data_IF_495571807501
#
_entry.id   IF_495571807501
#
_cell.length_a   1.000
_cell.length_b   1.000
_cell.length_c   1.000
_cell.angle_alpha   90.00
_cell.angle_beta   90.00
_cell.angle_gamma   90.00
#
_symmetry.space_group_name_H-M   'P 1'
#
loop_
_entity.id
_entity.type
_entity.pdbx_description
1 polymer ?
#
# COMPACT_ATOMS: atom_id res chain seq x y z
N UNK A 1 -25.93 -34.92 2.86
CA UNK A 1 -25.68 -33.74 3.54
C UNK A 1 -24.77 -33.56 2.40
N UNK A 2 -24.96 -32.27 1.29
CA UNK A 2 -24.57 -31.93 0.07
C UNK A 2 -23.65 -30.54 0.57
N UNK A 3 -22.17 -31.02 0.85
CA UNK A 3 -21.25 -29.55 1.57
C UNK A 3 -21.32 -28.85 -0.66
N UNK A 4 -22.08 -27.91 -0.43
CA UNK A 4 -21.69 -26.84 -1.95
C UNK A 4 -20.94 -26.13 -1.42
N UNK A 5 -19.38 -26.99 -2.47
CA UNK A 5 -18.48 -26.01 -2.59
C UNK A 5 -18.41 -24.83 -3.22
N UNK A 6 -19.29 -24.16 -2.81
CA UNK A 6 -18.70 -22.64 -3.14
C UNK A 6 -17.79 -21.96 -3.84
N UNK A 7 -17.61 -22.63 -5.29
CA UNK A 7 -16.47 -22.21 -6.43
C UNK A 7 -16.35 -20.83 -5.72
N UNK A 8 -15.02 -20.32 -5.43
CA UNK A 8 -14.83 -18.64 -5.12
C UNK A 8 -13.95 -18.17 -6.84
N UNK A 9 -15.10 -17.68 -7.18
CA UNK A 9 -14.83 -17.51 -8.64
C UNK A 9 -13.54 -16.18 -8.52
N UNK A 10 -12.87 -17.01 -9.81
CA UNK A 10 -11.52 -16.54 -9.95
C UNK A 10 -11.92 -14.57 -10.06
N UNK A 11 -10.65 -13.92 -9.92
CA UNK A 11 -10.28 -12.56 -9.59
C UNK A 11 -10.34 -12.19 -11.26
N UNK A 12 -11.02 -11.40 -11.60
CA UNK A 12 -10.97 -11.27 -13.41
C UNK A 12 -9.94 -9.94 -13.33
N UNK A 13 -8.85 -10.81 -13.15
CA UNK A 13 -7.21 -9.82 -13.54
C UNK A 13 -7.27 -9.21 -15.04
N UNK A 14 -6.70 -8.45 -15.50
CA UNK A 14 -6.07 -7.84 -16.96
C UNK A 14 -4.96 -7.57 -16.61
N UNK A 15 -4.05 -8.43 -17.43
CA UNK A 15 -2.39 -8.48 -17.03
C UNK A 15 -1.71 -7.59 -18.26
N UNK A 16 -0.53 -7.27 -18.13
CA UNK A 16 0.48 -6.96 -19.27
C UNK A 16 0.50 -7.25 -20.23
N UNK A 17 0.40 -8.95 -20.16
CA UNK A 17 0.55 -9.56 -21.44
C UNK A 17 -1.07 -9.81 -22.23
N UNK A 18 -2.24 -9.74 -21.51
CA UNK A 18 -3.14 -9.13 -22.00
C UNK A 18 -3.44 -7.90 -22.63
N UNK A 19 -2.65 -6.78 -22.18
CA UNK A 19 -2.71 -5.56 -23.14
C UNK A 19 -2.29 -5.61 -24.10
N UNK A 20 -0.67 -6.44 -23.96
CA UNK A 20 0.14 -6.83 -25.12
C UNK A 20 -0.21 -7.50 -26.36
N UNK A 21 -1.57 -8.40 -25.92
CA UNK A 21 -1.89 -9.10 -27.16
C UNK A 21 -3.04 -8.43 -27.27
N UNK A 22 -3.23 -7.55 -27.05
CA UNK A 22 -4.31 -6.44 -27.51
C UNK A 22 -5.98 -6.96 -27.14
N UNK A 23 -5.90 -7.71 -25.70
CA UNK A 23 -7.34 -8.39 -26.03
C UNK A 23 -8.01 -6.98 -25.16
N UNK A 24 -9.37 -7.30 -25.50
CA UNK A 24 -10.34 -6.16 -24.93
C UNK A 24 -10.21 -6.25 -23.44
N UNK A 25 -10.25 -4.77 -23.28
CA UNK A 25 -10.66 -4.31 -21.52
C UNK A 25 -11.73 -4.32 -21.47
N UNK A 26 -12.06 -5.05 -20.22
CA UNK A 26 -13.93 -5.10 -20.02
C UNK A 26 -14.45 -4.52 -18.90
N UNK A 27 -14.21 -2.92 -19.05
CA UNK A 27 -14.41 -1.81 -18.41
C UNK A 27 -15.47 -1.74 -17.41
N UNK A 28 -16.69 -2.11 -18.44
CA UNK A 28 -18.30 -2.40 -17.66
C UNK A 28 -18.46 -3.82 -16.79
N UNK A 29 -18.21 -4.75 -17.48
CA UNK A 29 -18.33 -6.31 -16.26
C UNK A 29 -17.33 -5.99 -15.92
N UNK A 30 -15.88 -5.30 -15.78
CA UNK A 30 -15.09 -5.35 -14.71
C UNK A 30 -13.81 -6.22 -14.59
N UNK A 31 -12.90 -5.38 -14.39
CA UNK A 31 -11.60 -6.34 -14.33
C UNK A 31 -10.88 -5.66 -12.97
N UNK A 32 -9.79 -6.50 -12.81
CA UNK A 32 -8.58 -5.80 -11.60
C UNK A 32 -7.64 -5.56 -12.50
N UNK A 33 -6.73 -4.29 -12.32
CA UNK A 33 -5.67 -4.18 -12.65
C UNK A 33 -4.57 -3.76 -11.70
N UNK A 34 -3.64 -3.89 -12.14
CA UNK A 34 -2.44 -3.31 -11.09
C UNK A 34 -1.49 -1.88 -11.52
N UNK A 35 -1.12 -0.86 -10.91
CA UNK A 35 -0.87 0.09 -11.31
C UNK A 35 0.19 0.83 -10.33
N UNK A 36 0.84 0.94 -11.27
CA UNK A 36 2.08 2.04 -10.28
C UNK A 36 1.67 3.22 -10.08
N UNK A 37 1.35 3.63 -8.57
CA UNK A 37 0.81 4.56 -7.86
C UNK A 37 2.30 5.50 -7.61
N UNK A 38 2.38 6.99 -8.25
CA UNK A 38 3.46 8.25 -8.25
C UNK A 38 3.69 8.28 -7.00
N UNK A 39 4.88 9.14 -6.58
CA UNK A 39 5.19 9.87 -5.73
C UNK A 39 4.26 10.96 -5.29
N UNK A 40 4.00 11.53 -4.25
CA UNK A 40 3.22 12.20 -4.06
C UNK A 40 1.84 12.39 -4.16
N UNK A 41 1.05 11.19 -4.64
CA UNK A 41 0.08 10.85 -5.01
C UNK A 41 -0.84 10.16 -4.25
N UNK A 42 -2.14 10.29 -3.90
CA UNK A 42 -3.25 9.75 -2.96
C UNK A 42 -3.68 8.33 -3.77
N UNK A 43 -3.95 7.30 -3.54
CA UNK A 43 -4.53 6.27 -3.67
C UNK A 43 -5.60 6.62 -4.79
N UNK A 44 -6.48 7.63 -3.57
CA UNK A 44 -7.53 8.24 -4.63
C UNK A 44 -7.05 9.36 -6.08
N UNK A 45 -6.28 9.93 -6.16
CA UNK A 45 -5.53 10.54 -7.18
C UNK A 45 -5.85 9.73 -8.65
N UNK A 46 -5.38 8.19 -8.15
CA UNK A 46 -5.05 7.21 -8.94
C UNK A 46 -6.47 6.83 -10.07
N UNK A 47 -7.77 6.29 -8.87
CA UNK A 47 -8.83 6.16 -9.26
C UNK A 47 -9.24 7.78 -9.90
N UNK A 48 -9.03 8.86 -9.45
CA UNK A 48 -9.34 9.88 -10.10
C UNK A 48 -9.04 10.16 -11.70
N UNK A 49 -7.74 9.46 -11.78
CA UNK A 49 -7.36 9.92 -13.21
C UNK A 49 -7.89 9.01 -13.96
N UNK A 50 -7.61 7.37 -13.53
CA UNK A 50 -8.46 6.68 -14.29
C UNK A 50 -10.08 7.10 -14.80
N UNK A 51 -10.71 7.50 -13.98
CA UNK A 51 -12.36 7.87 -14.45
C UNK A 51 -12.08 9.30 -15.04
N UNK A 52 -11.28 10.12 -15.30
CA UNK A 52 -11.19 11.66 -16.06
C UNK A 52 -10.68 11.04 -17.24
N UNK A 53 -9.63 9.79 -17.45
CA UNK A 53 -9.34 9.18 -18.45
C UNK A 53 -10.59 8.31 -19.63
N UNK A 54 -10.81 7.56 -18.76
CA UNK A 54 -12.37 7.00 -19.22
C UNK A 54 -13.48 8.15 -19.68
N UNK A 55 -13.82 9.20 -19.09
CA UNK A 55 -14.65 10.22 -19.68
C UNK A 55 -14.05 10.70 -20.96
N UNK A 56 -12.65 10.86 -20.94
CA UNK A 56 -12.03 11.77 -22.26
C UNK A 56 -12.38 10.47 -23.20
N UNK A 57 -11.87 9.33 -22.90
CA UNK A 57 -11.63 8.39 -24.38
C UNK A 57 -12.81 8.00 -24.59
N UNK A 58 -13.73 7.88 -23.89
CA UNK A 58 -15.30 6.72 -24.19
C UNK A 58 -16.44 7.78 -24.05
N UNK A 59 -16.37 9.00 -23.73
CA UNK A 59 -17.31 9.63 -23.05
C UNK A 59 -18.08 9.60 -22.02
N UNK A 60 -17.71 8.16 -21.21
CA UNK A 60 -18.50 7.27 -20.45
C UNK A 60 -18.59 8.11 -18.76
N UNK A 61 -19.50 9.26 -18.17
CA UNK A 61 -19.44 9.90 -17.37
C UNK A 61 -19.36 9.59 -15.98
N UNK A 62 -19.99 8.10 -15.87
CA UNK A 62 -20.30 7.52 -14.51
C UNK A 62 -19.49 6.52 -14.51
N UNK A 63 -18.52 5.70 -14.46
CA UNK A 63 -17.84 4.82 -14.11
C UNK A 63 -17.80 4.20 -12.88
N UNK A 64 -17.76 2.66 -12.40
CA UNK A 64 -17.73 2.43 -11.10
C UNK A 64 -15.85 2.33 -11.25
N UNK A 65 -15.18 2.44 -9.77
CA UNK A 65 -13.99 2.34 -10.00
C UNK A 65 -13.62 2.51 -8.48
N UNK A 66 -12.94 1.46 -7.92
CA UNK A 66 -12.45 1.54 -6.47
C UNK A 66 -10.88 1.38 -6.58
N UNK A 67 -9.96 1.17 -5.88
CA UNK A 67 -9.00 -0.18 -5.20
C UNK A 67 -8.84 -0.52 -4.16
N UNK A 68 -8.28 -1.51 -4.18
CA UNK A 68 -7.42 -2.40 -3.10
C UNK A 68 -6.31 -2.23 -2.68
N UNK A 69 -6.36 -1.56 -0.72
CA UNK A 69 -5.36 -0.79 0.17
C UNK A 69 -4.84 -0.08 -0.37
N UNK A 70 -5.00 1.09 0.11
CA UNK A 70 -4.64 2.91 0.10
C UNK A 70 -3.17 2.83 0.32
N UNK A 71 -2.02 3.04 -0.31
CA UNK A 71 -1.31 3.90 -0.11
C UNK A 71 -0.85 5.23 0.37
N UNK A 72 -0.21 5.36 1.36
CA UNK A 72 0.19 7.27 1.66
C UNK A 72 0.90 7.97 0.68
N UNK A 73 0.51 9.10 0.48
CA UNK A 73 1.21 10.15 -0.84
C UNK A 73 2.96 9.56 -0.74
N UNK A 74 3.02 9.61 0.40
CA UNK A 74 4.44 9.45 0.13
C UNK A 74 5.34 8.06 -0.15
N UNK A 75 4.29 7.30 -0.40
CA UNK A 75 5.12 5.78 -0.80
C UNK A 75 4.51 5.59 -2.22
N UNK A 76 5.32 5.27 -2.72
CA UNK A 76 5.25 4.30 -4.13
C UNK A 76 4.49 2.95 -4.26
N UNK A 77 4.44 2.32 -5.80
CA UNK A 77 4.41 0.95 -6.03
C UNK A 77 2.82 0.34 -6.14
N UNK A 78 2.75 -0.66 -6.56
CA UNK A 78 1.20 -1.44 -6.91
C UNK A 78 -0.20 -0.53 -6.08
N UNK A 79 -0.65 -0.29 -6.91
CA UNK A 79 -1.96 -0.42 -6.34
C UNK A 79 -3.41 -1.03 -7.55
N UNK A 80 -3.81 -1.63 -7.08
CA UNK A 80 -4.75 -2.49 -7.62
C UNK A 80 -6.24 -1.35 -7.93
N UNK A 81 -6.78 -1.82 -8.49
CA UNK A 81 -7.54 -1.05 -9.42
C UNK A 81 -8.98 -1.97 -9.87
N UNK A 82 -10.03 -1.87 -9.52
CA UNK A 82 -10.71 -2.42 -9.77
C UNK A 82 -12.44 -1.71 -10.40
N UNK A 83 -12.83 -2.14 -11.59
CA UNK A 83 -13.59 -1.64 -12.34
C UNK A 83 -15.04 -2.15 -12.05
N UNK A 84 -16.39 -1.52 -12.67
CA UNK A 84 -17.27 -2.33 -13.06
C UNK A 84 -17.65 -3.60 -11.64
N UNK A 85 -18.46 -4.50 -12.20
CA UNK A 85 -18.50 -5.61 -11.19
C UNK A 85 -17.32 -6.27 -9.92
N UNK A 86 -16.20 -6.08 -11.01
CA UNK A 86 -15.38 -6.61 -9.84
C UNK A 86 -14.88 -5.62 -8.75
N UNK A 87 -15.10 -4.42 -8.61
CA UNK A 87 -15.39 -3.67 -7.24
C UNK A 87 -15.77 -4.64 -6.26
N UNK A 88 -16.65 -5.60 -6.68
CA UNK A 88 -17.22 -6.52 -5.56
C UNK A 88 -15.92 -7.06 -4.76
N UNK A 89 -14.80 -7.00 -5.58
CA UNK A 89 -13.91 -8.47 -4.81
C UNK A 89 -12.35 -7.59 -4.26
N UNK A 90 -12.60 -6.12 -3.87
CA UNK A 90 -11.81 -5.20 -3.05
C UNK A 90 -11.51 -6.30 -1.83
N UNK A 91 -12.34 -6.66 -1.12
CA UNK A 91 -12.08 -6.64 0.09
C UNK A 91 -11.37 -7.85 -0.18
N UNK A 92 -11.40 -9.17 -0.89
CA UNK A 92 -10.86 -10.32 -1.03
C UNK A 92 -9.30 -10.38 -1.51
N UNK A 93 -9.14 -8.81 -2.09
CA UNK A 93 -7.94 -8.22 -2.81
C UNK A 93 -7.21 -7.66 -1.97
N UNK A 94 -8.23 -7.35 -0.48
CA UNK A 94 -7.13 -6.32 0.51
C UNK A 94 -6.57 -7.61 2.03
N UNK A 95 -6.99 -8.84 1.72
CA UNK A 95 -6.59 -9.89 2.18
C UNK A 95 -5.34 -10.72 1.79
N UNK A 96 -4.97 -10.67 0.58
CA UNK A 96 -3.50 -10.79 0.37
C UNK A 96 -2.25 -10.29 1.01
N UNK A 97 -1.37 -10.96 1.07
CA UNK A 97 -0.19 -10.74 1.51
C UNK A 97 0.68 -9.59 0.76
N UNK A 98 1.44 -8.13 1.46
CA UNK A 98 1.92 -7.61 0.92
C UNK A 98 3.65 -7.58 1.10
N UNK A 99 4.31 -6.91 -0.04
CA UNK A 99 5.63 -6.89 0.47
C UNK A 99 5.93 -5.27 -0.15
N UNK A 100 6.58 -5.16 0.70
CA UNK A 100 7.33 -3.73 0.61
C UNK A 100 8.94 -3.54 0.95
N UNK A 101 9.73 -2.57 0.07
CA UNK A 101 10.81 -2.20 -0.07
C UNK A 101 10.84 -0.87 0.71
N UNK A 102 11.83 -0.84 2.18
CA UNK A 102 11.07 0.33 2.76
C UNK A 102 12.94 0.66 3.22
N UNK A 103 12.80 2.21 2.51
CA UNK A 103 13.79 2.69 3.56
C UNK A 103 13.73 3.93 4.61
N UNK A 104 14.88 3.39 5.24
CA UNK A 104 14.43 4.31 7.24
C UNK A 104 15.65 4.97 7.34
N UNK A 105 15.32 6.15 7.99
CA UNK A 105 16.59 7.22 8.85
C UNK A 105 16.43 6.49 10.11
N UNK A 106 17.50 6.28 10.71
CA UNK A 106 17.88 6.59 12.33
C UNK A 106 18.26 7.50 12.48
N UNK A 107 18.20 8.14 14.16
CA UNK A 107 18.71 9.02 14.51
C UNK A 107 17.82 10.36 14.89
N UNK A 108 16.31 10.16 14.26
CA UNK A 108 15.24 10.96 14.04
C UNK A 108 14.04 10.52 14.28
N UNK A 109 12.96 11.67 14.50
CA UNK A 109 11.61 11.32 14.12
C UNK A 109 10.71 12.15 13.51
N UNK A 110 9.44 11.64 13.13
CA UNK A 110 8.59 12.91 12.16
C UNK A 110 7.09 12.59 12.79
N UNK A 111 6.37 13.24 13.22
CA UNK A 111 5.08 13.27 13.01
C UNK A 111 4.05 11.85 13.03
N UNK A 112 4.40 12.08 11.66
CA UNK A 112 3.83 10.99 10.90
C UNK A 112 4.40 9.49 10.57
N UNK A 113 5.73 9.31 10.93
CA UNK A 113 6.78 9.07 10.71
C UNK A 113 7.50 8.51 9.28
N UNK A 114 7.05 9.36 8.56
CA UNK A 114 7.71 9.23 7.24
C UNK A 114 8.13 10.67 6.47
N UNK A 115 7.96 11.17 5.36
CA UNK A 115 8.99 12.52 4.89
C UNK A 115 7.47 13.39 4.39
N UNK A 116 6.26 13.26 5.08
CA UNK A 116 5.14 13.96 5.30
C UNK A 116 5.42 15.32 5.73
N UNK A 117 6.04 14.88 6.95
CA UNK A 117 6.03 16.33 7.99
C UNK A 117 7.93 16.19 8.29
N UNK A 118 8.06 17.43 8.29
CA UNK A 118 9.72 17.62 9.18
C UNK A 118 9.96 16.99 10.18
N UNK A 119 11.06 16.60 10.48
CA UNK A 119 11.50 16.18 12.16
C UNK A 119 11.40 16.92 13.32
N UNK A 120 10.89 16.55 14.44
CA UNK A 120 10.34 16.76 15.60
C UNK A 120 11.44 15.92 16.56
N UNK A 121 12.34 15.31 16.49
CA UNK A 121 13.09 15.07 17.59
C UNK A 121 14.38 14.57 16.77
N UNK A 122 15.68 14.72 17.49
CA UNK A 122 16.79 13.37 17.77
C UNK A 122 17.21 12.97 18.43
N UNK A 123 17.77 11.55 18.21
CA UNK A 123 18.12 11.08 18.71
C UNK A 123 19.73 10.51 18.46
N UNK A 124 20.80 9.38 19.85
CA UNK A 124 21.46 8.75 19.26
C UNK A 124 21.68 7.69 18.04
N UNK A 125 22.17 7.35 17.47
CA UNK A 125 21.85 6.30 16.14
C UNK A 125 23.70 5.23 15.88
N UNK A 126 24.39 6.34 16.77
CA UNK A 126 26.07 6.14 16.01
C UNK A 126 26.45 4.26 16.96
N UNK A 127 25.62 4.20 17.89
CA UNK A 127 25.51 2.49 18.97
C UNK A 127 24.92 1.55 17.69
N UNK A 128 24.55 1.82 16.65
CA UNK A 128 23.42 0.58 15.58
C UNK A 128 24.68 0.32 14.72
N UNK A 129 24.74 -1.05 15.05
CA UNK A 129 25.05 -2.02 14.14
C UNK A 129 24.49 -2.67 13.33
N UNK A 130 25.15 -3.22 11.98
CA UNK A 130 24.29 -3.84 11.12
C UNK A 130 24.02 -5.25 11.93
N UNK A 131 24.60 -5.90 12.77
CA UNK A 131 24.77 -6.36 13.48
C UNK A 131 23.41 -6.68 14.63
N UNK A 132 23.36 -5.98 15.21
CA UNK A 132 21.99 -6.17 16.52
C UNK A 132 20.88 -5.27 15.58
N UNK A 133 20.99 -4.41 14.05
CA UNK A 133 19.60 -4.27 13.52
C UNK A 133 19.10 -5.82 13.13
N UNK A 134 20.19 -6.55 12.11
CA UNK A 134 20.13 -7.96 12.43
C UNK A 134 19.09 -8.95 12.86
N UNK A 135 19.82 -8.60 14.26
CA UNK A 135 19.41 -9.83 15.31
C UNK A 135 17.35 -9.21 15.72
N UNK A 136 17.65 -7.83 15.87
CA UNK A 136 16.42 -6.98 16.07
C UNK A 136 15.51 -7.21 15.11
N UNK A 137 15.39 -7.44 13.56
CA UNK A 137 14.58 -7.60 12.55
C UNK A 137 14.35 -9.14 12.64
N UNK A 138 14.93 -10.23 13.54
CA UNK A 138 14.53 -11.37 13.62
C UNK A 138 13.66 -11.73 15.06
N UNK A 139 14.14 -10.84 15.91
CA UNK A 139 12.91 -10.27 17.45
C UNK A 139 11.55 -10.20 16.55
N UNK A 140 11.32 -9.01 15.60
CA UNK A 140 10.60 -8.53 15.15
C UNK A 140 9.53 -9.25 14.30
N UNK A 141 10.13 -10.82 13.69
CA UNK A 141 9.45 -11.52 13.27
C UNK A 141 8.28 -12.12 13.69
N UNK A 142 6.85 -12.73 12.84
CA UNK A 142 6.20 -13.40 13.69
C UNK A 142 4.95 -12.47 13.58
N UNK A 143 3.77 -13.04 14.46
CA UNK A 143 2.24 -12.43 15.18
C UNK A 143 2.89 -11.36 15.92
N UNK A 144 2.13 -9.97 15.86
CA UNK A 144 2.33 -9.15 17.18
C UNK A 144 1.31 -8.20 16.84
N UNK A 145 1.30 -7.08 18.43
CA UNK A 145 0.10 -6.26 18.54
C UNK A 145 1.20 -5.15 17.81
N UNK A 146 0.48 -4.26 16.80
CA UNK A 146 0.72 -3.15 16.49
C UNK A 146 0.10 -1.93 16.61
N UNK A 147 0.15 -0.92 17.31
CA UNK A 147 -0.14 0.46 17.32
C UNK A 147 0.00 1.17 16.05
N UNK A 148 -1.57 1.28 15.41
CA UNK A 148 -1.32 2.20 14.61
C UNK A 148 -0.98 3.47 14.28
N UNK A 149 -0.10 4.30 13.46
CA UNK A 149 -0.24 5.69 13.29
C UNK A 149 -1.04 6.41 13.27
N UNK A 150 -0.99 8.13 14.07
CA UNK A 150 -2.23 8.81 14.11
C UNK A 150 -2.49 9.38 13.26
N UNK A 151 -1.84 9.61 11.92
CA UNK A 151 -2.00 10.00 10.52
C UNK A 151 -2.61 8.38 10.11
N UNK A 152 -3.60 8.52 10.22
CA UNK A 152 -4.22 6.92 9.57
C UNK A 152 -5.54 6.83 9.40
N UNK A 153 -6.38 6.21 8.63
CA UNK A 153 -7.68 6.08 8.05
C UNK A 153 -8.73 5.11 8.59
N UNK A 154 -8.10 4.97 9.87
CA UNK A 154 -9.02 4.41 10.73
C UNK A 154 -10.03 5.24 11.29
N UNK A 155 -11.33 4.86 11.61
CA UNK A 155 -12.20 5.33 12.14
C UNK A 155 -12.29 5.64 13.47
N UNK A 156 -11.86 6.66 14.39
CA UNK A 156 -12.28 6.96 16.02
C UNK A 156 -13.66 7.57 15.68
N UNK A 157 -14.66 6.82 17.17
CA UNK A 157 -15.91 7.66 16.64
C UNK A 157 -16.62 8.25 15.91
N UNK A 158 -16.85 7.74 14.58
CA UNK A 158 -16.73 8.01 13.16
C UNK A 158 -16.39 9.30 12.25
N UNK A 159 -14.81 9.76 12.73
CA UNK A 159 -14.06 10.77 12.05
C UNK A 159 -12.60 9.40 12.03
N UNK A 160 -12.29 10.06 10.95
CA UNK A 160 -11.03 9.63 10.53
C UNK A 160 -9.83 9.96 11.12
N UNK A 161 -8.51 9.37 11.57
CA UNK A 161 -7.84 9.37 12.62
C UNK A 161 -7.00 10.54 12.12
N UNK A 162 -6.53 10.52 11.00
CA UNK A 162 -5.79 11.55 9.79
C UNK A 162 -6.41 13.20 10.63
N UNK A 163 -7.71 12.92 10.41
CA UNK A 163 -8.41 14.56 10.46
C UNK A 163 -8.27 14.76 12.24
N UNK A 164 -8.31 13.83 12.91
CA UNK A 164 -8.01 14.15 14.46
C UNK A 164 -6.84 14.84 14.62
N UNK A 165 -5.47 13.66 14.20
CA UNK A 165 -4.63 14.36 13.85
C UNK A 165 -3.74 15.58 13.74
N UNK A 166 -4.28 15.94 12.23
CA UNK A 166 -3.97 17.37 11.32
C UNK A 166 -4.59 18.41 12.62
N UNK A 167 -5.72 18.33 13.64
CA UNK A 167 -6.38 19.26 14.44
C UNK A 167 -5.49 19.41 16.01
N UNK A 168 -4.48 18.13 15.84
CA UNK A 168 -4.05 18.25 17.29
C UNK A 168 -4.75 17.16 18.44
N UNK A 169 -5.73 16.89 17.98
CA UNK A 169 -6.60 16.49 19.09
C UNK A 169 -5.92 14.60 19.20
N UNK A 170 -5.41 15.03 20.42
CA UNK A 170 -4.91 13.66 20.95
C UNK A 170 -6.05 12.24 21.10
N UNK A 171 -5.38 11.38 20.74
CA UNK A 171 -6.32 10.13 20.58
C UNK A 171 -5.38 8.59 20.82
N UNK A 172 -5.47 8.08 21.36
CA UNK A 172 -5.00 6.25 21.49
C UNK A 172 -5.81 5.48 19.80
N UNK A 173 -5.21 5.02 19.60
CA UNK A 173 -5.69 3.82 18.39
C UNK A 173 -5.38 2.79 19.45
N UNK A 174 -6.65 1.39 19.07
CA UNK A 174 -6.24 0.16 19.82
C UNK A 174 -5.11 -0.69 19.11
N UNK A 175 -4.34 -1.12 19.39
CA UNK A 175 -3.47 -2.21 18.83
C UNK A 175 -3.99 -2.85 18.00
N UNK A 176 -3.62 -3.58 16.94
CA UNK A 176 -4.04 -4.27 15.91
C UNK A 176 -2.68 -5.79 15.34
N UNK A 177 -3.48 -7.06 15.64
CA UNK A 177 -2.67 -7.81 15.08
C UNK A 177 -2.51 -7.71 14.05
N UNK A 178 -1.05 -8.19 13.79
CA UNK A 178 -0.59 -8.11 12.60
C UNK A 178 0.25 -9.62 12.50
N UNK A 179 1.05 -9.80 11.02
CA UNK A 179 1.92 -10.55 10.78
C UNK A 179 3.17 -10.22 10.21
N UNK A 180 4.60 -10.27 10.26
CA UNK A 180 5.55 -9.89 9.64
C UNK A 180 6.35 -11.37 9.47
N UNK A 181 5.73 -11.58 8.00
CA UNK A 181 6.00 -12.83 7.78
C UNK A 181 7.81 -12.81 7.14
N UNK A 182 8.19 -11.86 6.53
CA UNK A 182 9.50 -11.65 6.50
C UNK A 182 9.86 -10.60 6.80
N UNK A 183 11.35 -10.16 7.46
CA UNK A 183 11.84 -8.89 7.43
C UNK A 183 13.56 -9.54 7.58
N UNK A 184 14.06 -8.43 5.98
CA UNK A 184 15.35 -8.76 5.59
C UNK A 184 16.28 -7.43 5.16
N UNK A 185 17.41 -7.18 5.92
CA UNK A 185 17.98 -5.98 5.93
C UNK A 185 19.01 -6.76 4.88
N UNK A 186 18.22 -5.62 3.75
CA UNK A 186 18.64 -5.34 2.14
C UNK A 186 20.26 -4.65 1.70
N UNK A 187 20.17 -2.97 2.96
CA UNK A 187 21.38 -2.72 2.66
C UNK A 187 21.70 -1.68 4.11
N UNK A 188 22.71 -1.26 4.39
CA UNK A 188 22.93 -0.63 5.72
C UNK A 188 23.79 0.36 5.82
N UNK A 189 23.72 1.64 6.01
CA UNK A 189 25.10 2.51 5.84
C UNK A 189 24.48 3.42 6.84
N UNK A 190 24.68 3.86 8.07
CA UNK A 190 24.22 4.71 8.82
C UNK A 190 24.20 6.52 8.42
N UNK A 191 23.21 6.87 8.93
CA UNK A 191 21.91 6.53 9.31
C UNK A 191 21.42 5.52 9.03
N UNK A 192 20.94 5.39 7.30
CA UNK A 192 20.05 4.69 6.33
C UNK A 192 20.31 3.31 7.10
N UNK A 193 19.10 2.72 6.40
CA UNK A 193 19.12 1.20 5.99
C UNK A 193 17.58 0.67 5.10
N UNK A 194 17.73 0.00 4.39
CA UNK A 194 16.71 -0.26 3.62
C UNK A 194 16.76 -2.03 3.92
N UNK A 195 15.12 -2.32 3.80
CA UNK A 195 14.45 -3.19 4.48
C UNK A 195 13.80 -3.94 3.62
N UNK A 196 13.21 -5.42 3.03
CA UNK A 196 12.04 -6.18 2.15
C UNK A 196 11.33 -6.51 3.52
N UNK A 197 10.20 -6.21 3.69
CA UNK A 197 8.67 -6.60 4.75
C UNK A 197 8.10 -7.55 3.71
N UNK A 198 7.66 -8.23 4.14
CA UNK A 198 6.49 -8.68 3.86
C UNK A 198 5.34 -9.19 4.95
N UNK A 199 4.35 -9.06 4.83
CA UNK A 199 3.19 -8.66 6.31
C UNK A 199 1.78 -8.96 5.57
N UNK A 200 0.96 -8.87 6.38
CA UNK A 200 -0.71 -8.94 6.85
C UNK A 200 -1.01 -7.83 6.31
N UNK A 201 -2.29 -7.96 5.83
CA UNK A 201 -2.86 -6.58 5.79
C UNK A 201 -3.10 -6.15 7.03
N UNK A 202 -3.00 -4.51 6.88
CA UNK A 202 -3.38 -3.81 7.80
C UNK A 202 -1.92 -3.81 8.97
N UNK A 203 -0.97 -4.12 7.92
CA UNK A 203 0.03 -3.44 8.91
C UNK A 203 0.60 -2.62 8.44
N UNK A 204 1.17 -1.04 8.98
CA UNK A 204 1.30 -0.04 8.67
C UNK A 204 3.40 0.06 9.14
N UNK A 205 3.85 0.36 7.93
CA UNK A 205 5.13 0.00 7.70
C UNK A 205 5.59 1.40 8.60
N UNK A 206 4.92 2.35 8.43
CA UNK A 206 5.34 3.72 9.18
C UNK A 206 5.41 3.36 10.88
N UNK A 207 4.66 2.84 11.25
CA UNK A 207 4.59 2.17 12.59
C UNK A 207 5.38 0.88 12.63
N UNK A 208 5.93 0.30 11.50
CA UNK A 208 7.15 -0.79 12.14
C UNK A 208 8.22 0.11 12.37
N UNK A 209 8.64 1.30 11.42
CA UNK A 209 9.71 2.12 11.33
C UNK A 209 9.53 2.99 12.81
N UNK A 210 8.50 3.21 13.39
CA UNK A 210 8.65 3.75 14.66
C UNK A 210 9.01 2.39 15.79
N UNK A 211 8.33 1.30 15.88
CA UNK A 211 8.67 0.20 16.63
C UNK A 211 10.01 0.17 16.32
N UNK A 212 10.91 -0.01 15.36
CA UNK A 212 11.85 -0.46 14.82
C UNK A 212 13.10 0.64 15.62
N UNK A 213 12.87 2.30 15.48
CA UNK A 213 13.41 3.24 16.26
C UNK A 213 13.84 3.02 17.80
N UNK A 214 12.58 2.69 18.32
CA UNK A 214 12.70 2.67 19.49
C UNK A 214 13.35 1.39 20.17
N UNK A 215 13.12 0.36 19.60
CA UNK A 215 13.62 -1.08 20.09
C UNK A 215 15.49 -1.34 19.70
N UNK A 216 16.05 -0.21 18.89
CA UNK A 216 17.22 -0.11 18.32
C UNK A 216 17.27 1.30 19.97
N UNK A 217 16.88 1.70 20.73
CA UNK A 217 17.40 3.14 21.49
C UNK A 217 17.68 4.01 20.61
N UNK A 218 16.56 4.99 19.54
CA UNK A 218 16.66 5.17 18.93
C UNK A 218 15.37 6.08 18.41
N UNK A 219 15.26 7.16 17.39
CA UNK A 219 14.09 7.21 16.89
C UNK A 219 14.53 6.61 15.15
N UNK A 220 13.30 6.50 14.80
CA UNK A 220 13.34 6.07 12.94
C UNK A 220 12.23 6.57 12.21
N UNK A 221 12.33 6.73 11.07
CA UNK A 221 11.23 7.21 10.42
C UNK A 221 11.67 6.75 8.26
N UNK A 222 10.02 6.45 7.42
CA UNK A 222 10.90 6.22 6.69
C UNK A 222 10.94 7.06 5.51
N UNK A 223 12.36 7.09 4.88
CA UNK A 223 12.45 8.03 3.30
C UNK A 223 11.94 7.85 2.58
N UNK A 224 11.60 6.43 2.06
CA UNK A 224 11.20 5.91 0.76
C UNK A 224 10.19 4.69 1.63
N UNK A 225 9.23 4.66 0.80
CA UNK A 225 8.69 3.38 0.80
C UNK A 225 7.57 3.17 -0.49
N UNK A 226 8.42 1.61 -0.83
CA UNK A 226 7.79 1.09 -2.31
C UNK A 226 7.06 -0.10 -2.10
N UNK A 227 5.42 -0.38 -2.25
CA UNK A 227 4.97 -1.92 -2.50
C UNK A 227 4.98 -2.47 -4.07
N UNK A 228 6.18 -3.95 -3.35
CA UNK A 228 6.52 -4.69 -4.61
C UNK A 228 5.51 -5.73 -5.07
N UNK A 229 4.39 -6.10 -3.97
CA UNK A 229 3.98 -7.00 -4.18
C UNK A 229 2.60 -6.86 -3.40
N UNK A 230 1.39 -7.38 -4.54
CA UNK A 230 -0.18 -7.59 -3.41
C UNK A 230 -0.52 -9.29 -3.34
N UNK A 231 -0.37 -10.15 -3.14
CA UNK A 231 -0.34 -11.46 -3.45
C UNK A 231 0.28 -11.67 -4.10
N UNK A 232 -0.19 -12.37 -5.40
CA UNK A 232 0.47 -13.04 -6.63
C UNK A 232 0.85 -11.74 -7.35
N UNK A 233 0.32 -10.64 -7.28
CA UNK A 233 0.70 -9.94 -8.31
C UNK A 233 2.14 -9.13 -8.00
N UNK A 234 3.10 -8.87 -8.71
CA UNK A 234 4.60 -8.47 -8.72
C UNK A 234 4.11 -6.47 -9.36
N UNK A 235 5.13 -6.05 -9.12
CA UNK A 235 5.61 -4.44 -9.55
C UNK A 235 5.93 -4.50 -10.91
N UNK A 236 6.17 -5.59 -11.30
CA UNK A 236 6.80 -5.84 -12.69
C UNK A 236 5.38 -5.87 -13.71
N UNK A 237 4.13 -6.33 -13.43
CA UNK A 237 3.19 -6.45 -13.87
C UNK A 237 2.58 -5.10 -14.02
N UNK A 238 2.86 -4.30 -13.23
CA UNK A 238 1.52 -3.02 -13.24
C UNK A 238 1.96 -2.02 -14.01
N UNK A 239 0.53 -1.45 -14.46
CA UNK A 239 0.77 -0.34 -15.50
C UNK A 239 1.74 1.02 -15.04
N UNK A 240 2.06 1.42 -15.60
CA UNK A 240 2.78 2.88 -15.50
C UNK A 240 1.10 3.53 -15.51
N UNK A 241 1.32 4.87 -15.01
CA UNK A 241 -0.07 5.60 -14.51
C UNK A 241 -0.47 5.89 -16.33
N UNK A 242 0.79 6.39 -17.20
CA UNK A 242 0.63 7.20 -18.43
C UNK A 242 -0.17 6.07 -19.46
N UNK A 243 0.04 4.78 -18.85
CA UNK A 243 -0.32 3.76 -20.05
C UNK A 243 -2.09 3.54 -20.24
N UNK A 244 -2.33 4.41 -19.24
CA UNK A 244 -3.89 4.08 -18.67
C UNK A 244 -4.89 4.99 -19.72
N UNK A 245 -4.37 5.98 -19.80
CA UNK A 245 -5.41 5.96 -21.53
C UNK A 245 -5.21 5.11 -23.23
N UNK A 246 -4.37 4.35 -23.28
CA UNK A 246 -4.01 3.17 -24.28
C UNK A 246 -4.31 1.98 -23.95
N UNK A 247 -4.75 1.81 -22.14
CA UNK A 247 -5.51 0.41 -21.84
C UNK A 247 -7.29 0.90 -21.96
N UNK A 248 -7.43 2.08 -21.67
CA UNK A 248 -9.38 2.23 -21.71
C UNK A 248 -9.45 2.11 -23.58
N UNK A 249 -8.50 3.02 -24.13
CA UNK A 249 -8.54 2.61 -25.72
C UNK A 249 -9.04 1.45 -26.16
N UNK A 250 -8.61 0.07 -25.31
CA UNK A 250 -8.56 -0.97 -26.04
C UNK A 250 -10.46 -1.67 -25.09
N UNK A 251 -10.90 -0.92 -24.46
CA UNK A 251 -12.31 -0.94 -23.65
C UNK A 251 -13.73 -1.60 -24.59
N UNK A 252 -13.91 -2.55 -24.71
CA UNK A 252 -15.48 -2.85 -25.40
C UNK A 252 -16.60 -2.02 -24.84
N UNK A 253 -16.90 -1.36 -25.55
CA UNK A 253 -18.11 -0.80 -25.09
C UNK A 253 -19.01 -1.62 -25.48
N UNK A 254 -19.61 -2.34 -24.97
CA UNK A 254 -21.08 -3.16 -24.85
C UNK A 254 -21.75 -1.66 -24.82
N UNK A 255 -22.60 -2.24 -25.88
CA UNK A 255 -23.30 -1.29 -26.58
C UNK A 255 -25.06 -2.11 -25.39
N UNK A 256 -25.62 -1.38 -24.68
CA UNK A 256 -26.72 -1.63 -24.81
C UNK A 256 -27.60 -1.55 -25.34
#
# INVERSE_FOLDING_TARGET
MNAETTSQSAIPYYSLKDFTDRKPFKLREGQVIAVRKPLDWTSFNVVSYFRVAVRKQLGIKKIKVGHAGSLDPKATGILLLATGRATKCIERLMDGTKEYVAELKFGATTPSFDTEHEEDAAFPYEHITEANLRSELQRMQGEQMQVPPLFSAISVNGKRAYHLARKGVEHSLPPKRILLSELELLDFHLPYARLRIVCSRGTYIRALARDLGIAMDSGAYLTALERTRVGEIHIEEAFDIEALPDLIALSEISSE
#
